data_IF_394934889697
#
_entry.id   IF_394934889697
#
_cell.length_a   1.000
_cell.length_b   1.000
_cell.length_c   1.000
_cell.angle_alpha   90.00
_cell.angle_beta   90.00
_cell.angle_gamma   90.00
#
_symmetry.space_group_name_H-M   'P 1'
#
loop_
_entity.id
_entity.type
_entity.pdbx_description
1 polymer ?
#
# COMPACT_ATOMS: atom_id res chain seq x y z
N UNK A 1 -45.63 9.56 -10.73
CA UNK A 1 -44.88 10.25 -11.16
C UNK A 1 -44.57 11.29 -10.50
N UNK A 2 -44.01 11.41 -9.60
CA UNK A 2 -43.71 12.47 -8.70
C UNK A 2 -42.16 12.93 -9.18
N UNK A 3 -42.75 14.21 -10.28
CA UNK A 3 -41.24 15.36 -10.66
C UNK A 3 -40.55 15.66 -9.16
N UNK A 4 -39.54 15.45 -8.90
CA UNK A 4 -38.48 15.85 -8.03
C UNK A 4 -38.28 16.87 -8.82
N UNK A 5 -38.60 18.54 -7.47
CA UNK A 5 -38.46 19.80 -7.44
C UNK A 5 -37.09 19.69 -7.88
N UNK A 6 -36.24 19.71 -9.59
CA UNK A 6 -34.91 20.19 -9.28
C UNK A 6 -33.84 21.17 -8.53
N UNK A 7 -33.66 21.16 -7.81
CA UNK A 7 -32.63 21.90 -6.89
C UNK A 7 -31.69 22.71 -7.42
N UNK A 8 -32.06 24.09 -8.07
CA UNK A 8 -31.10 24.46 -9.01
C UNK A 8 -29.36 25.10 -8.01
N UNK A 9 -29.61 25.10 -7.11
CA UNK A 9 -28.08 25.29 -6.31
C UNK A 9 -27.70 24.13 -6.32
N UNK A 10 -28.35 22.68 -5.85
CA UNK A 10 -27.83 21.15 -6.30
C UNK A 10 -27.12 21.49 -7.48
N UNK A 11 -27.95 21.67 -8.85
CA UNK A 11 -26.88 21.83 -10.02
C UNK A 11 -26.15 22.20 -10.53
N UNK A 12 -26.02 23.51 -10.03
CA UNK A 12 -25.14 24.11 -9.49
C UNK A 12 -23.86 23.94 -9.44
N UNK A 13 -23.85 23.28 -7.87
CA UNK A 13 -22.44 22.86 -7.54
C UNK A 13 -22.30 21.81 -7.79
N UNK A 14 -22.84 20.68 -8.21
CA UNK A 14 -22.80 19.45 -9.02
C UNK A 14 -21.76 19.51 -10.35
N UNK A 15 -22.63 21.01 -11.40
CA UNK A 15 -21.97 21.76 -12.52
C UNK A 15 -20.20 21.81 -12.04
N UNK A 16 -19.83 23.00 -10.90
CA UNK A 16 -18.80 23.19 -10.81
C UNK A 16 -17.95 22.25 -9.94
N UNK A 17 -18.40 21.22 -9.01
CA UNK A 17 -17.65 20.17 -9.01
C UNK A 17 -17.36 19.45 -10.12
N UNK A 18 -17.76 19.05 -11.10
CA UNK A 18 -17.65 18.10 -12.71
C UNK A 18 -15.96 19.27 -12.94
N UNK A 19 -16.92 20.67 -12.91
CA UNK A 19 -15.53 21.58 -14.08
C UNK A 19 -14.38 21.30 -12.55
N UNK A 20 -14.22 21.15 -11.69
CA UNK A 20 -13.35 21.39 -10.80
C UNK A 20 -12.18 19.82 -10.72
N UNK A 21 -13.13 18.88 -10.78
CA UNK A 21 -12.65 17.35 -11.49
C UNK A 21 -11.96 17.12 -13.00
N UNK A 22 -12.83 17.98 -13.52
CA UNK A 22 -11.97 17.92 -14.89
C UNK A 22 -11.03 18.73 -14.79
N UNK A 23 -10.85 19.45 -14.25
CA UNK A 23 -9.71 20.62 -14.02
C UNK A 23 -8.46 20.09 -13.97
N UNK A 24 -8.54 18.74 -12.56
CA UNK A 24 -7.57 18.46 -11.89
C UNK A 24 -7.14 17.35 -12.53
N UNK A 25 -7.80 16.70 -13.56
CA UNK A 25 -7.90 15.42 -13.88
C UNK A 25 -6.73 15.60 -15.45
N UNK A 26 -7.19 16.85 -15.99
CA UNK A 26 -6.50 17.32 -17.63
C UNK A 26 -5.26 18.37 -16.79
N UNK A 27 -4.95 18.37 -15.81
CA UNK A 27 -3.22 18.98 -15.57
C UNK A 27 -2.43 17.79 -15.41
N UNK A 28 -1.39 18.41 -16.11
CA UNK A 28 0.27 17.40 -16.34
C UNK A 28 0.71 17.28 -15.22
N UNK A 29 0.83 17.45 -14.00
CA UNK A 29 1.19 16.96 -12.67
C UNK A 29 0.36 16.85 -11.50
N UNK A 30 -1.12 16.83 -12.24
CA UNK A 30 -2.38 17.13 -11.29
C UNK A 30 -2.61 17.72 -10.08
N UNK A 31 -1.94 18.72 -9.97
CA UNK A 31 -2.08 19.90 -9.42
C UNK A 31 -2.52 21.49 -9.18
N UNK A 32 -4.06 21.62 -8.79
CA UNK A 32 -4.07 22.97 -9.14
C UNK A 32 -4.19 23.67 -7.53
N UNK A 33 -3.18 25.31 -7.44
CA UNK A 33 -3.22 25.98 -6.56
C UNK A 33 -4.53 26.15 -6.28
N UNK A 34 -5.46 26.93 -5.03
CA UNK A 34 -6.05 27.46 -4.51
C UNK A 34 -5.65 28.73 -4.82
N UNK A 35 -4.75 29.37 -5.18
CA UNK A 35 -4.47 30.91 -4.84
C UNK A 35 -3.18 30.80 -6.23
N UNK A 36 -3.76 31.30 -7.28
CA UNK A 36 -2.49 31.55 -8.55
C UNK A 36 -1.72 32.29 -8.45
N UNK A 37 -0.44 32.12 -9.14
CA UNK A 37 0.10 33.30 -9.36
C UNK A 37 1.31 33.35 -10.24
N UNK A 38 1.57 34.70 -10.65
CA UNK A 38 2.50 35.05 -11.72
C UNK A 38 0.60 34.72 -13.19
N UNK A 39 1.75 33.23 -13.99
CA UNK A 39 1.01 32.62 -15.05
C UNK A 39 -0.09 31.31 -14.77
N UNK A 40 0.04 31.34 -13.59
CA UNK A 40 -0.47 30.02 -13.06
C UNK A 40 -1.60 29.96 -12.79
N UNK A 41 -2.84 29.38 -13.51
CA UNK A 41 -4.13 29.02 -12.93
C UNK A 41 -4.56 28.70 -11.56
N UNK A 42 -5.49 29.65 -11.19
CA UNK A 42 -6.33 29.33 -9.64
C UNK A 42 -7.48 27.91 -10.06
N UNK A 43 -7.56 27.43 -8.95
CA UNK A 43 -9.40 26.65 -9.18
C UNK A 43 -10.02 27.30 -10.08
N UNK A 44 -9.81 28.86 -9.40
CA UNK A 44 -11.43 29.68 -10.01
C UNK A 44 -11.35 30.02 -11.57
N UNK A 45 -9.89 30.75 -11.77
CA UNK A 45 -9.30 30.53 -13.50
C UNK A 45 -9.98 29.11 -14.19
N UNK A 46 -9.80 28.26 -13.55
CA UNK A 46 -10.13 26.84 -14.28
C UNK A 46 -11.44 26.60 -14.68
N UNK A 47 -11.80 27.22 -13.72
CA UNK A 47 -13.66 26.76 -13.56
C UNK A 47 -14.03 27.46 -14.83
N UNK A 48 -13.59 28.73 -14.76
CA UNK A 48 -14.22 30.11 -15.74
C UNK A 48 -13.78 29.51 -16.87
N UNK A 49 -12.73 29.05 -17.37
CA UNK A 49 -11.99 28.48 -18.63
C UNK A 49 -13.18 27.67 -19.04
N UNK A 50 -13.23 26.61 -18.11
CA UNK A 50 -14.29 25.28 -18.45
C UNK A 50 -15.60 25.73 -18.84
N UNK A 51 -16.48 27.01 -18.23
CA UNK A 51 -17.58 27.88 -18.38
C UNK A 51 -17.32 28.56 -20.14
N UNK A 52 -16.23 29.10 -20.41
CA UNK A 52 -16.04 29.46 -21.60
C UNK A 52 -15.71 28.70 -22.93
N UNK A 53 -15.21 27.32 -22.60
CA UNK A 53 -15.15 26.20 -23.43
C UNK A 53 -16.75 25.98 -23.54
N UNK A 54 -17.23 25.82 -22.31
CA UNK A 54 -18.63 25.13 -22.31
C UNK A 54 -19.71 25.78 -23.51
N UNK A 55 -19.77 26.80 -23.12
CA UNK A 55 -20.91 27.92 -22.89
C UNK A 55 -20.68 28.96 -24.02
N UNK A 56 -19.24 29.29 -24.60
CA UNK A 56 -18.94 30.14 -25.57
C UNK A 56 -19.47 31.30 -25.14
N UNK A 57 -19.61 32.31 -25.91
CA UNK A 57 -20.45 34.08 -25.96
C UNK A 57 -21.22 33.93 -24.78
N UNK A 58 -21.91 32.93 -24.36
CA UNK A 58 -23.00 33.18 -22.96
C UNK A 58 -22.30 32.92 -21.99
N UNK A 59 -20.99 32.48 -21.57
CA UNK A 59 -20.38 32.01 -20.20
C UNK A 59 -20.61 32.82 -18.80
N UNK A 60 -20.04 34.33 -19.76
CA UNK A 60 -20.61 35.65 -18.64
C UNK A 60 -21.58 35.54 -17.77
N UNK A 61 -22.67 35.54 -18.73
CA UNK A 61 -23.68 35.47 -18.16
C UNK A 61 -24.55 33.76 -17.45
N UNK A 62 -23.91 32.86 -17.93
CA UNK A 62 -24.25 31.67 -16.92
C UNK A 62 -23.25 32.16 -15.33
N UNK A 63 -21.59 32.35 -15.22
CA UNK A 63 -21.18 32.51 -14.14
C UNK A 63 -21.95 33.42 -13.35
N UNK A 64 -22.22 35.11 -13.97
CA UNK A 64 -22.95 35.75 -12.84
C UNK A 64 -24.24 34.71 -12.04
N UNK A 65 -24.86 34.06 -13.22
CA UNK A 65 -26.32 33.01 -12.67
C UNK A 65 -25.68 32.44 -11.24
N UNK A 66 -24.55 31.57 -11.75
CA UNK A 66 -23.76 30.80 -10.91
C UNK A 66 -23.61 31.37 -9.52
N UNK A 67 -22.85 32.52 -9.79
CA UNK A 67 -22.25 33.16 -8.92
C UNK A 67 -23.75 34.15 -7.74
N UNK A 68 -24.63 34.09 -8.09
CA UNK A 68 -26.22 34.82 -7.56
C UNK A 68 -26.29 33.34 -7.32
N UNK A 69 -26.78 32.42 -7.62
CA UNK A 69 -27.40 31.27 -7.05
C UNK A 69 -26.38 30.72 -5.50
N UNK A 70 -25.42 30.91 -5.60
CA UNK A 70 -23.91 30.18 -4.67
C UNK A 70 -24.17 31.59 -3.63
N UNK A 71 -24.72 32.31 -3.53
CA UNK A 71 -24.42 33.66 -2.39
C UNK A 71 -25.42 34.96 -2.70
N UNK A 72 -24.69 35.89 -1.68
CA UNK A 72 -25.85 37.34 -1.97
C UNK A 72 -25.09 37.86 -1.74
N UNK A 73 -23.37 38.01 -1.86
CA UNK A 73 -21.96 38.80 -1.85
C UNK A 73 -22.16 39.31 -2.84
N UNK A 74 -22.61 40.59 -3.39
CA UNK A 74 -22.47 41.16 -5.20
C UNK A 74 -21.19 41.29 -5.57
N UNK A 75 -20.77 41.38 -6.91
CA UNK A 75 -19.56 41.71 -7.08
C UNK A 75 -19.17 43.21 -7.25
N UNK A 76 -17.62 43.09 -6.57
CA UNK A 76 -17.11 44.37 -6.41
C UNK A 76 -15.87 44.54 -6.62
N UNK A 77 -14.98 44.69 -5.71
CA UNK A 77 -13.39 44.76 -6.51
C UNK A 77 -12.92 43.09 -6.95
N UNK A 78 -13.86 42.37 -6.51
CA UNK A 78 -13.60 40.88 -7.32
C UNK A 78 -14.99 40.12 -8.17
N UNK A 79 -15.07 39.49 -9.57
CA UNK A 79 -16.06 39.52 -9.82
C UNK A 79 -17.20 38.03 -9.92
N UNK A 80 -16.28 37.63 -8.89
CA UNK A 80 -17.61 36.25 -8.60
C UNK A 80 -16.91 36.02 -6.87
N UNK A 81 -17.74 36.57 -6.31
CA UNK A 81 -17.49 36.41 -4.54
C UNK A 81 -17.50 35.38 -4.17
N UNK A 82 -18.79 35.10 -4.46
CA UNK A 82 -19.66 33.91 -4.09
C UNK A 82 -18.84 32.75 -4.59
N UNK A 83 -18.98 32.46 -5.88
CA UNK A 83 -17.73 31.27 -6.41
C UNK A 83 -16.72 30.98 -5.95
N UNK A 84 -16.11 32.41 -5.67
CA UNK A 84 -14.52 31.79 -4.86
C UNK A 84 -15.14 31.54 -3.47
N UNK A 85 -15.80 31.59 -2.59
CA UNK A 85 -16.16 31.52 -1.50
C UNK A 85 -16.36 30.00 -1.44
N UNK A 86 -17.14 29.41 -2.03
CA UNK A 86 -17.72 28.19 -2.37
C UNK A 86 -16.01 27.72 -2.77
N UNK A 87 -15.29 27.91 -3.55
CA UNK A 87 -14.62 26.60 -3.86
C UNK A 87 -13.28 26.51 -3.27
N UNK A 88 -13.12 27.78 -2.40
CA UNK A 88 -12.23 27.73 -1.18
C UNK A 88 -12.36 27.18 0.12
N UNK A 89 -14.23 27.51 0.81
CA UNK A 89 -14.63 27.14 2.00
C UNK A 89 -15.28 25.57 1.63
N UNK A 90 -16.05 25.26 0.46
CA UNK A 90 -17.28 24.41 0.54
C UNK A 90 -16.92 22.91 -0.13
N UNK A 91 -16.26 23.34 -1.48
CA UNK A 91 -15.94 22.94 -2.70
C UNK A 91 -15.04 20.91 -2.45
N UNK A 92 -14.22 21.42 -1.04
CA UNK A 92 -13.51 20.08 -0.93
C UNK A 92 -14.83 19.24 -0.03
N UNK A 93 -15.14 20.05 0.93
CA UNK A 93 -15.99 19.27 1.47
C UNK A 93 -17.49 18.77 0.97
N UNK A 94 -17.67 19.61 0.06
CA UNK A 94 -18.76 19.03 -1.05
C UNK A 94 -18.17 17.63 -1.52
N UNK A 95 -17.38 17.41 -2.59
CA UNK A 95 -16.50 16.55 -2.67
C UNK A 95 -16.59 15.14 -2.37
N UNK A 96 -16.05 15.56 -1.03
CA UNK A 96 -16.24 14.32 0.31
C UNK A 96 -17.24 13.45 0.32
N UNK A 97 -18.48 14.34 0.23
CA UNK A 97 -19.77 14.08 0.62
C UNK A 97 -20.31 13.35 -0.55
N UNK A 98 -20.11 14.09 -1.93
CA UNK A 98 -20.81 13.28 -3.54
C UNK A 98 -19.87 12.31 -3.64
N UNK A 99 -18.19 11.84 -3.14
CA UNK A 99 -17.73 10.73 -2.99
C UNK A 99 -17.49 9.66 -2.28
N UNK A 100 -19.09 9.74 -1.11
CA UNK A 100 -19.39 8.81 -0.10
C UNK A 100 -18.10 8.82 0.57
N UNK A 101 -17.01 9.83 0.71
CA UNK A 101 -16.33 9.24 1.65
C UNK A 101 -14.34 8.79 0.77
N UNK A 102 -14.43 8.69 -0.25
CA UNK A 102 -13.63 7.97 -1.32
C UNK A 102 -13.45 8.80 -2.37
N UNK A 103 -13.17 10.24 -1.64
CA UNK A 103 -12.70 11.10 -2.82
C UNK A 103 -11.37 10.72 -3.62
N UNK A 104 -11.35 11.50 -5.03
CA UNK A 104 -10.53 10.99 -5.84
C UNK A 104 -9.46 12.65 -6.53
N UNK A 105 -10.22 13.34 -5.74
CA UNK A 105 -9.19 14.87 -5.87
C UNK A 105 -9.21 15.27 -4.23
N UNK A 106 -7.81 15.55 -3.83
CA UNK A 106 -7.16 15.60 -2.30
C UNK A 106 -7.21 17.37 -2.53
N UNK A 107 -7.71 18.04 -1.48
CA UNK A 107 -7.31 19.27 -0.97
C UNK A 107 -6.37 19.10 0.17
N UNK A 108 -4.78 19.56 -0.17
CA UNK A 108 -3.54 19.73 0.19
C UNK A 108 -3.52 21.25 1.31
N UNK A 109 -3.67 21.58 2.46
CA UNK A 109 -3.57 22.95 3.18
C UNK A 109 -2.52 23.01 4.04
N UNK A 110 -2.37 24.48 4.66
CA UNK A 110 -1.79 24.76 5.72
C UNK A 110 -2.46 25.14 6.64
N UNK A 111 -3.96 25.12 6.70
CA UNK A 111 -4.96 25.46 7.31
C UNK A 111 -4.59 25.42 8.91
N UNK A 112 -4.10 23.91 9.31
CA UNK A 112 -3.75 23.45 10.43
C UNK A 112 -2.35 23.37 10.92
N UNK A 113 -1.60 23.66 9.89
CA UNK A 113 0.06 23.89 10.18
C UNK A 113 -0.09 24.44 11.43
N UNK A 114 -0.47 25.84 11.93
CA UNK A 114 0.17 26.40 13.04
C UNK A 114 -1.50 26.69 14.04
N UNK A 115 -1.39 26.81 15.38
CA UNK A 115 -2.82 26.86 16.33
C UNK A 115 -3.39 27.71 15.65
N UNK A 116 -2.81 29.05 15.50
CA UNK A 116 -3.27 30.29 15.43
C UNK A 116 -3.88 30.70 14.16
N UNK A 117 -4.13 30.32 13.17
CA UNK A 117 -3.86 30.48 11.76
C UNK A 117 -5.39 31.39 11.33
N UNK A 118 -5.65 32.58 10.57
CA UNK A 118 -7.08 33.15 10.48
C UNK A 118 -7.25 32.87 9.24
N UNK A 119 -6.21 32.18 8.19
CA UNK A 119 -6.65 32.07 6.72
C UNK A 119 -5.62 30.93 6.99
N UNK A 120 -5.77 30.08 5.21
CA UNK A 120 -4.86 29.52 4.62
C UNK A 120 -3.45 30.13 4.10
N UNK A 121 -2.53 29.94 4.46
CA UNK A 121 -0.70 30.88 3.79
C UNK A 121 -1.37 29.79 2.42
N UNK A 122 -1.26 28.35 2.00
CA UNK A 122 -0.90 27.99 0.83
C UNK A 122 -2.43 26.59 1.07
N UNK A 123 -2.78 26.25 -0.41
CA UNK A 123 -3.32 25.10 -0.51
C UNK A 123 -3.52 25.07 -1.93
N UNK A 124 -3.71 23.44 -2.44
CA UNK A 124 -4.44 22.95 -3.71
C UNK A 124 -4.85 21.80 -3.96
N UNK A 125 -5.45 21.41 -4.81
CA UNK A 125 -6.24 20.27 -5.01
C UNK A 125 -5.07 19.29 -5.88
N UNK A 126 -4.82 18.30 -5.78
CA UNK A 126 -4.34 16.81 -6.08
C UNK A 126 -5.14 15.47 -6.61
N UNK A 127 -5.25 15.90 -7.30
CA UNK A 127 -5.34 14.19 -8.26
C UNK A 127 -4.75 12.97 -7.73
N UNK A 128 -5.74 11.96 -7.21
CA UNK A 128 -5.19 10.71 -6.30
C UNK A 128 -4.43 10.18 -7.01
N UNK A 129 -4.56 9.91 -8.61
CA UNK A 129 -3.20 9.35 -9.47
C UNK A 129 -2.21 9.78 -9.37
N UNK A 130 -2.10 11.23 -9.29
CA UNK A 130 -0.92 11.86 -8.83
C UNK A 130 -0.04 11.91 -7.96
N UNK A 131 -0.83 11.16 -6.56
CA UNK A 131 -0.02 11.15 -5.52
C UNK A 131 1.30 9.99 -5.78
N UNK A 132 2.32 10.54 -5.19
CA UNK A 132 3.63 9.49 -6.07
C UNK A 132 4.60 10.65 -4.82
N UNK A 133 6.19 9.71 -4.96
CA UNK A 133 7.45 10.44 -4.17
C UNK A 133 7.40 11.59 -5.11
N UNK A 134 7.61 12.03 -6.31
CA UNK A 134 8.14 13.11 -6.64
C UNK A 134 7.09 14.29 -6.65
N UNK A 135 5.45 14.15 -5.82
CA UNK A 135 4.41 14.90 -5.97
C UNK A 135 4.81 15.84 -5.07
N UNK A 136 5.65 15.70 -3.91
CA UNK A 136 6.10 16.54 -2.66
C UNK A 136 7.55 17.57 -3.03
N UNK A 137 8.39 17.05 -3.99
CA UNK A 137 9.52 17.70 -4.61
C UNK A 137 8.76 18.52 -5.39
N UNK A 138 7.74 18.68 -6.28
CA UNK A 138 6.92 19.43 -7.03
C UNK A 138 6.44 20.48 -6.57
N UNK A 139 5.40 19.92 -5.20
CA UNK A 139 4.77 21.29 -4.64
C UNK A 139 5.82 22.24 -4.05
N UNK A 140 6.93 22.18 -3.83
CA UNK A 140 8.42 22.93 -3.01
C UNK A 140 8.56 23.61 -4.38
N UNK A 141 8.86 22.52 -5.36
CA UNK A 141 9.78 23.89 -6.52
C UNK A 141 8.96 24.22 -7.06
N UNK A 142 7.51 24.11 -7.70
CA UNK A 142 6.55 24.65 -8.39
C UNK A 142 5.87 25.51 -7.93
N UNK A 143 5.56 25.41 -6.88
CA UNK A 143 3.54 25.91 -6.30
C UNK A 143 4.38 27.06 -4.51
N UNK A 144 5.25 26.34 -3.87
CA UNK A 144 5.14 27.10 -2.69
C UNK A 144 6.27 28.05 -3.07
N UNK A 145 7.46 28.06 -3.56
CA UNK A 145 8.27 28.86 -3.87
C UNK A 145 7.54 30.57 -4.67
N UNK A 146 7.00 30.01 -5.54
CA UNK A 146 6.21 31.18 -6.06
C UNK A 146 4.99 31.95 -5.24
N UNK A 147 4.36 31.29 -4.21
CA UNK A 147 3.38 31.34 -3.49
C UNK A 147 4.37 32.46 -2.13
N UNK A 148 5.09 31.78 -2.36
CA UNK A 148 6.18 32.78 -0.92
C UNK A 148 6.10 33.33 -1.31
N UNK A 149 7.06 34.08 -2.10
CA UNK A 149 7.58 35.15 -3.14
C UNK A 149 6.17 36.44 -3.18
N UNK A 150 4.87 36.06 -3.79
CA UNK A 150 3.92 36.69 -3.73
C UNK A 150 3.70 37.59 -2.46
N UNK A 151 3.60 36.28 -1.13
CA UNK A 151 3.00 36.69 0.20
C UNK A 151 4.44 37.91 0.79
N UNK A 152 5.72 37.67 -0.08
CA UNK A 152 6.41 38.62 0.39
C UNK A 152 6.02 40.02 0.17
N UNK A 153 5.82 40.05 -1.44
CA UNK A 153 5.59 41.03 -2.05
C UNK A 153 4.51 42.17 -1.13
N UNK A 154 3.57 41.35 -1.01
CA UNK A 154 2.34 41.95 -0.79
C UNK A 154 2.40 42.34 1.03
N UNK A 155 3.44 41.34 2.17
CA UNK A 155 3.80 41.85 3.22
C UNK A 155 4.22 43.34 3.06
N UNK A 156 5.26 43.38 2.25
CA UNK A 156 6.28 44.55 1.80
C UNK A 156 5.69 45.96 1.86
N UNK A 157 4.03 45.67 0.42
CA UNK A 157 3.44 46.81 0.80
C UNK A 157 2.33 47.31 2.09
N UNK A 158 2.02 45.79 2.30
CA UNK A 158 1.46 46.21 3.32
C UNK A 158 2.29 47.01 4.73
N UNK A 159 3.48 46.60 4.94
CA UNK A 159 4.27 47.40 5.71
C UNK A 159 4.43 49.01 5.40
N UNK A 160 4.32 49.07 4.12
CA UNK A 160 4.88 50.77 3.68
C UNK A 160 3.40 50.91 4.12
N UNK A 161 2.18 50.70 3.68
CA UNK A 161 0.55 51.39 3.67
C UNK A 161 0.49 51.25 5.46
N UNK A 162 0.78 50.60 6.39
CA UNK A 162 0.23 50.66 7.82
C UNK A 162 1.30 52.01 8.86
N UNK A 163 2.54 52.31 7.69
CA UNK A 163 3.25 53.28 7.99
C UNK A 163 3.27 54.35 7.07
N UNK A 164 2.36 54.37 6.44
CA UNK A 164 2.34 56.13 5.58
C UNK A 164 1.00 56.73 6.33
N UNK A 165 1.65 57.88 7.11
CA UNK A 165 1.29 58.63 7.94
C UNK A 165 0.40 59.64 6.76
N UNK A 166 0.20 59.64 5.59
CA UNK A 166 -0.98 60.25 4.47
C UNK A 166 -2.33 59.27 4.33
N UNK A 167 -2.27 58.20 4.55
CA UNK A 167 -3.55 57.31 4.90
C UNK A 167 -4.34 57.63 6.18
N UNK A 168 -5.82 57.46 6.16
CA UNK A 168 -6.78 57.00 6.83
C UNK A 168 -6.40 56.17 8.10
N UNK A 169 -6.40 56.01 9.51
CA UNK A 169 -6.44 55.30 10.49
C UNK A 169 -7.08 53.90 10.27
N UNK A 170 -8.66 53.81 9.18
CA UNK A 170 -8.98 52.96 8.95
C UNK A 170 -7.80 52.15 7.64
N UNK A 171 -7.59 52.75 6.47
CA UNK A 171 -6.93 52.11 5.62
C UNK A 171 -5.08 51.75 6.35
N UNK A 172 -4.82 52.14 7.41
CA UNK A 172 -3.49 51.87 8.10
C UNK A 172 -3.60 51.02 8.72
N UNK A 173 -5.11 50.64 9.78
CA UNK A 173 -5.80 49.22 10.28
C UNK A 173 -5.86 47.96 9.20
N UNK A 174 -6.04 48.63 7.97
CA UNK A 174 -6.69 47.22 7.02
C UNK A 174 -5.21 46.94 6.68
N UNK A 175 -4.51 47.43 6.20
CA UNK A 175 -2.87 47.07 5.70
C UNK A 175 -2.01 46.64 6.73
N UNK A 176 -2.13 46.93 8.27
CA UNK A 176 -1.91 46.28 9.34
C UNK A 176 -2.80 44.63 9.49
N UNK A 177 -3.95 44.69 8.97
CA UNK A 177 -4.26 43.35 9.31
C UNK A 177 -3.38 42.26 8.18
N UNK A 178 -3.41 43.26 6.78
CA UNK A 178 -2.75 42.24 5.37
C UNK A 178 -1.29 42.24 6.06
N UNK A 179 -1.14 42.79 6.54
CA UNK A 179 0.70 42.58 7.02
C UNK A 179 0.85 41.30 7.74
N UNK A 180 -0.21 41.23 8.49
CA UNK A 180 -0.26 39.91 9.76
C UNK A 180 -0.90 38.64 9.00
N UNK A 181 -1.70 39.07 8.27
CA UNK A 181 -2.31 38.00 7.54
C UNK A 181 -1.25 36.93 6.75
N UNK A 182 -0.56 38.04 6.05
CA UNK A 182 0.98 37.59 5.05
C UNK A 182 1.74 36.90 6.44
N UNK A 183 2.21 37.32 7.11
CA UNK A 183 3.34 36.74 8.01
C UNK A 183 2.84 35.29 8.27
N UNK A 184 1.45 35.55 8.83
CA UNK A 184 0.79 33.96 9.18
C UNK A 184 0.93 33.26 8.19
N UNK A 185 0.83 33.33 7.08
CA UNK A 185 0.34 32.58 5.87
C UNK A 185 1.86 31.79 5.54
N UNK A 186 3.29 32.84 5.42
CA UNK A 186 4.30 32.77 5.48
C UNK A 186 5.40 31.82 6.40
N UNK A 187 4.55 31.85 8.23
CA UNK A 187 4.93 31.02 8.69
C UNK A 187 4.37 29.35 8.53
N UNK A 188 2.95 29.33 7.80
CA UNK A 188 2.10 27.95 7.84
C UNK A 188 3.05 27.41 6.91
N UNK A 189 3.65 27.89 5.42
CA UNK A 189 4.07 27.58 4.49
C UNK A 189 5.41 26.97 4.94
N UNK A 190 5.93 27.56 5.83
CA UNK A 190 7.60 26.94 6.31
C UNK A 190 7.54 25.53 7.07
N UNK A 191 6.06 25.61 8.17
CA UNK A 191 5.78 24.37 8.66
C UNK A 191 5.48 23.25 7.78
N UNK A 192 4.42 23.36 6.67
CA UNK A 192 4.24 23.20 5.87
C UNK A 192 5.79 22.42 4.96
N UNK A 193 6.96 22.44 4.57
CA UNK A 193 7.65 22.79 4.48
C UNK A 193 8.65 21.42 5.00
N UNK A 194 8.53 21.95 6.06
CA UNK A 194 9.29 21.10 7.25
C UNK A 194 8.32 19.69 7.02
N UNK A 195 7.48 19.50 7.42
CA UNK A 195 6.32 18.54 7.08
C UNK A 195 6.42 17.96 5.78
N UNK A 196 6.50 18.26 4.27
CA UNK A 196 6.71 17.65 3.76
C UNK A 196 8.31 16.95 3.29
N UNK A 197 9.38 17.79 4.12
CA UNK A 197 10.70 16.94 4.18
C UNK A 197 10.52 16.33 4.65
N UNK A 198 9.74 15.77 5.79
CA UNK A 198 9.69 15.09 6.85
C UNK A 198 8.74 13.71 6.25
N UNK A 199 8.01 13.85 5.29
CA UNK A 199 7.40 12.81 4.63
C UNK A 199 8.23 12.34 3.91
N UNK A 200 8.86 12.58 2.76
CA UNK A 200 10.09 12.46 2.03
C UNK A 200 10.78 11.69 2.17
N UNK A 201 11.08 11.91 3.66
CA UNK A 201 12.58 11.54 4.36
C UNK A 201 12.19 10.09 4.23
N UNK A 202 13.37 9.36 4.48
CA UNK A 202 13.43 7.73 4.65
C UNK A 202 13.22 7.38 6.24
N UNK A 203 12.22 6.20 6.46
CA UNK A 203 12.34 6.16 7.75
C UNK A 203 12.96 4.80 8.05
N UNK A 204 12.95 3.72 8.89
CA UNK A 204 13.28 2.43 8.95
C UNK A 204 12.38 1.76 9.62
N UNK A 205 11.88 0.50 9.55
CA UNK A 205 11.40 -0.54 10.09
C UNK A 205 11.54 -0.97 11.36
N UNK A 206 10.48 -1.50 11.75
CA UNK A 206 10.83 -1.88 13.40
C UNK A 206 11.74 -3.43 13.11
N UNK A 207 12.38 -3.92 12.58
CA UNK A 207 13.24 -4.89 12.41
C UNK A 207 14.36 -5.14 12.22
N UNK A 208 15.24 -6.22 13.42
CA UNK A 208 16.54 -5.53 13.64
C UNK A 208 17.27 -6.29 12.94
N UNK A 209 18.57 -6.41 13.05
CA UNK A 209 19.67 -7.30 12.65
C UNK A 209 19.50 -8.73 12.89
N UNK A 210 18.96 -8.81 14.26
CA UNK A 210 18.84 -10.06 14.76
C UNK A 210 17.57 -11.09 13.98
N UNK A 211 16.56 -10.38 14.01
CA UNK A 211 15.29 -10.66 13.16
C UNK A 211 15.69 -10.70 11.42
N UNK A 212 16.75 -9.71 10.89
CA UNK A 212 16.82 -9.96 9.45
C UNK A 212 18.02 -11.05 9.53
N UNK A 213 18.94 -11.67 10.23
CA UNK A 213 19.67 -12.90 10.17
C UNK A 213 18.67 -14.09 10.48
N UNK A 214 17.85 -13.89 11.19
CA UNK A 214 16.62 -15.28 11.71
C UNK A 214 16.27 -15.42 9.55
N UNK A 215 15.76 -14.74 9.07
CA UNK A 215 15.19 -14.83 7.67
C UNK A 215 16.12 -15.22 6.46
N UNK A 216 17.55 -14.70 6.76
CA UNK A 216 18.19 -14.91 5.75
C UNK A 216 18.58 -15.79 6.44
N UNK A 217 18.67 -16.95 7.06
CA UNK A 217 18.82 -18.21 7.26
C UNK A 217 17.91 -19.30 7.24
N UNK A 218 16.74 -18.84 6.66
CA UNK A 218 14.94 -19.41 6.26
C UNK A 218 14.85 -19.97 5.28
N UNK A 219 15.62 -18.70 4.05
CA UNK A 219 15.45 -18.85 2.94
C UNK A 219 15.97 -20.13 2.40
N UNK A 220 16.99 -20.09 2.22
CA UNK A 220 17.79 -21.28 2.24
C UNK A 220 17.09 -23.09 2.67
N UNK A 221 16.24 -23.01 3.47
CA UNK A 221 15.99 -24.18 3.94
C UNK A 221 14.63 -24.46 3.36
N UNK A 222 14.10 -23.23 2.70
CA UNK A 222 12.91 -22.73 1.85
C UNK A 222 13.09 -23.36 0.70
N UNK A 223 13.80 -22.56 0.46
CA UNK A 223 14.38 -23.75 -1.10
C UNK A 223 14.59 -24.74 -1.28
N UNK A 224 15.49 -25.46 -0.57
CA UNK A 224 15.49 -26.71 -0.43
C UNK A 224 14.20 -27.66 -0.14
N UNK A 225 13.03 -27.35 0.64
CA UNK A 225 11.94 -27.49 1.02
C UNK A 225 10.74 -27.75 -0.32
N UNK A 226 11.28 -26.01 -1.22
CA UNK A 226 10.63 -26.29 -2.04
C UNK A 226 11.29 -27.28 -3.54
N UNK A 227 12.43 -27.22 -3.56
CA UNK A 227 12.85 -27.85 -4.44
C UNK A 227 12.73 -29.25 -4.18
N UNK A 228 12.70 -30.01 -3.18
CA UNK A 228 12.43 -32.03 -2.76
C UNK A 228 10.81 -31.66 -3.03
N UNK A 229 9.62 -30.38 -2.51
CA UNK A 229 8.49 -30.78 -2.64
C UNK A 229 8.37 -31.08 -4.37
N UNK A 230 9.09 -30.09 -4.94
CA UNK A 230 8.72 -29.99 -6.69
C UNK A 230 9.10 -31.29 -7.09
N UNK A 231 10.33 -31.84 -7.29
CA UNK A 231 10.75 -33.58 -7.27
C UNK A 231 9.55 -34.54 -7.44
N UNK A 232 9.21 -34.15 -5.52
CA UNK A 232 7.91 -35.30 -5.93
C UNK A 232 6.79 -35.35 -5.97
N UNK A 233 6.88 -34.30 -6.63
CA UNK A 233 5.24 -33.83 -7.53
C UNK A 233 5.27 -34.52 -8.92
N UNK A 234 6.62 -33.99 -9.69
CA UNK A 234 7.08 -33.77 -10.57
C UNK A 234 7.07 -35.75 -10.96
N UNK A 235 7.80 -36.15 -10.33
CA UNK A 235 8.18 -37.68 -9.93
C UNK A 235 6.30 -38.42 -9.62
N UNK A 236 5.46 -38.11 -9.28
CA UNK A 236 4.18 -38.43 -8.71
C UNK A 236 3.49 -38.06 -10.60
N UNK A 237 3.16 -36.94 -11.16
CA UNK A 237 2.94 -37.15 -11.87
C UNK A 237 3.34 -37.93 -13.27
N UNK A 238 4.89 -37.87 -13.47
CA UNK A 238 5.42 -39.18 -14.24
C UNK A 238 4.88 -40.13 -14.03
N UNK A 239 5.22 -40.79 -12.93
CA UNK A 239 4.92 -42.29 -12.52
C UNK A 239 2.91 -42.32 -12.77
N UNK A 240 2.51 -41.53 -12.76
CA UNK A 240 1.06 -41.56 -12.67
C UNK A 240 0.97 -41.91 -14.45
N UNK A 241 1.44 -40.86 -15.40
CA UNK A 241 1.31 -41.10 -16.73
C UNK A 241 1.96 -42.75 -17.31
N UNK A 242 2.66 -43.47 -16.67
CA UNK A 242 3.45 -44.47 -16.79
C UNK A 242 2.39 -45.67 -16.59
N UNK A 243 1.93 -45.23 -15.45
CA UNK A 243 0.90 -46.52 -14.45
C UNK A 243 -0.12 -46.19 -14.72
N UNK A 244 -1.33 -45.45 -15.20
CA UNK A 244 -2.41 -44.80 -15.59
C UNK A 244 -3.11 -45.16 -14.38
N UNK A 245 -4.41 -44.27 -14.65
CA UNK A 245 -5.26 -43.67 -13.09
C UNK A 245 -5.75 -44.83 -12.36
N UNK A 246 -5.55 -46.22 -12.97
CA UNK A 246 -6.36 -47.49 -12.38
C UNK A 246 -5.52 -47.87 -11.20
N UNK A 247 -3.57 -47.78 -11.50
CA UNK A 247 -2.93 -47.94 -10.71
C UNK A 247 -2.72 -47.31 -9.51
N UNK A 248 -2.61 -45.79 -10.13
CA UNK A 248 -2.33 -44.86 -8.77
C UNK A 248 -3.91 -44.80 -7.62
N UNK A 249 -5.15 -45.18 -8.00
CA UNK A 249 -6.24 -45.39 -7.85
C UNK A 249 -6.02 -46.38 -6.46
N UNK A 250 -5.50 -47.75 -6.91
CA UNK A 250 -4.93 -48.73 -5.80
C UNK A 250 -3.74 -48.88 -5.35
N UNK A 251 -2.97 -48.17 -5.92
CA UNK A 251 -1.47 -47.68 -4.74
C UNK A 251 -1.52 -46.81 -3.91
N UNK A 252 -2.41 -45.54 -4.03
CA UNK A 252 -2.39 -44.01 -3.43
C UNK A 252 -4.07 -44.59 -2.52
N UNK A 253 -4.69 -43.83 -3.11
CA UNK A 253 -6.09 -43.62 -2.78
C UNK A 253 -6.89 -43.06 -4.32
N UNK A 254 -8.46 -43.35 -3.85
CA UNK A 254 -9.04 -43.07 -4.75
C UNK A 254 -9.11 -41.66 -5.50
N UNK A 255 -8.81 -40.49 -4.27
CA UNK A 255 -8.77 -39.42 -4.16
C UNK A 255 -7.41 -38.60 -4.02
N UNK A 256 -6.23 -39.68 -3.82
CA UNK A 256 -5.27 -38.47 -3.64
C UNK A 256 -4.53 -38.08 -5.16
N UNK A 257 -4.30 -38.42 -5.70
CA UNK A 257 -4.13 -37.80 -7.12
C UNK A 257 -4.83 -36.29 -7.36
N UNK A 258 -6.31 -36.50 -7.13
CA UNK A 258 -6.99 -35.08 -7.21
C UNK A 258 -6.87 -34.26 -6.32
N UNK A 259 -6.31 -34.81 -5.06
CA UNK A 259 -5.87 -33.89 -4.10
C UNK A 259 -4.31 -33.19 -4.55
N UNK A 260 -3.94 -33.72 -5.00
CA UNK A 260 -1.97 -33.29 -4.84
C UNK A 260 -2.03 -32.49 -6.35
N UNK A 261 -2.87 -33.06 -7.52
CA UNK A 261 -3.13 -32.35 -8.58
C UNK A 261 -4.08 -31.11 -8.54
N UNK A 262 -5.05 -30.47 -7.95
CA UNK A 262 -5.65 -29.14 -7.22
C UNK A 262 -4.47 -28.56 -6.43
N UNK A 263 -3.49 -29.15 -5.38
CA UNK A 263 -2.89 -28.16 -5.22
C UNK A 263 -1.24 -27.85 -5.33
N UNK A 264 -1.38 -28.86 -6.14
CA UNK A 264 0.60 -28.85 -6.18
C UNK A 264 1.04 -27.82 -6.62
N UNK A 265 0.55 -26.54 -7.50
CA UNK A 265 1.13 -25.66 -8.23
C UNK A 265 1.44 -24.64 -7.13
N UNK A 266 0.10 -24.02 -6.37
CA UNK A 266 -0.22 -23.67 -5.24
C UNK A 266 0.86 -23.61 -3.99
N UNK A 267 1.16 -24.86 -3.85
CA UNK A 267 2.33 -25.13 -2.43
C UNK A 267 3.86 -24.63 -3.57
N UNK A 268 3.89 -25.06 -4.78
CA UNK A 268 5.10 -24.53 -5.26
C UNK A 268 5.01 -22.75 -5.29
N UNK A 269 4.27 -22.24 -5.60
CA UNK A 269 4.04 -20.94 -5.71
C UNK A 269 4.07 -20.10 -4.77
N UNK A 270 3.85 -20.55 -3.90
CA UNK A 270 3.40 -20.34 -1.63
C UNK A 270 5.07 -20.36 -1.76
N UNK A 271 5.30 -21.62 -1.49
CA UNK A 271 6.85 -21.51 -1.25
C UNK A 271 7.58 -20.84 -2.15
N UNK A 272 7.90 -20.56 -3.02
CA UNK A 272 8.83 -19.33 -3.82
C UNK A 272 8.44 -18.26 -3.38
N UNK A 273 7.50 -17.82 -3.14
CA UNK A 273 6.82 -16.46 -2.28
C UNK A 273 7.17 -16.46 -0.97
N UNK A 274 7.01 -17.31 -0.35
CA UNK A 274 7.61 -17.34 0.52
C UNK A 274 8.90 -17.08 1.08
N UNK A 275 9.85 -18.25 0.08
CA UNK A 275 11.58 -17.76 -0.01
C UNK A 275 11.27 -16.17 -0.51
N UNK A 276 10.83 -15.63 -1.04
CA UNK A 276 10.39 -13.87 -1.42
C UNK A 276 10.53 -13.07 -0.61
N UNK A 277 9.48 -13.72 0.65
CA UNK A 277 9.28 -12.96 1.77
C UNK A 277 10.44 -12.69 2.92
N UNK A 278 11.29 -14.08 2.83
CA UNK A 278 12.41 -13.68 3.75
C UNK A 278 13.67 -13.09 2.97
N UNK A 279 13.75 -12.94 1.61
CA UNK A 279 14.87 -12.14 0.96
C UNK A 279 14.48 -10.55 1.31
N UNK A 280 13.24 -10.12 1.16
CA UNK A 280 12.65 -9.35 1.21
C UNK A 280 12.39 -8.50 2.55
N UNK A 281 12.65 -9.41 3.39
CA UNK A 281 12.51 -8.87 5.13
C UNK A 281 14.21 -8.65 5.31
N UNK A 282 15.06 -9.84 4.71
CA UNK A 282 16.79 -9.85 5.01
C UNK A 282 17.04 -8.09 4.30
N UNK A 283 16.60 -7.37 3.85
CA UNK A 283 17.00 -6.33 3.06
C UNK A 283 17.17 -5.13 4.41
N UNK A 284 18.13 -4.27 3.85
CA UNK A 284 17.66 -3.13 4.84
C UNK A 284 17.17 -2.59 5.49
N UNK A 285 16.64 -1.82 6.66
CA UNK A 285 15.58 -1.79 7.13
C UNK A 285 15.11 -0.46 6.90
N UNK A 286 15.90 0.30 5.86
CA UNK A 286 15.38 1.49 4.85
C UNK A 286 14.73 1.05 3.83
N UNK A 287 14.76 -0.26 3.54
CA UNK A 287 14.00 -0.94 2.51
C UNK A 287 12.46 -1.10 2.83
N UNK A 288 11.66 -0.56 1.67
CA UNK A 288 10.03 -0.89 2.20
C UNK A 288 9.65 -2.68 2.23
N UNK A 289 9.01 -3.13 2.40
CA UNK A 289 8.21 -4.72 1.95
C UNK A 289 7.27 -4.57 1.78
N UNK A 290 6.48 -5.68 0.96
CA UNK A 290 5.06 -5.37 0.12
C UNK A 290 4.19 -6.07 1.90
N UNK A 291 2.90 -5.20 1.82
CA UNK A 291 2.71 -5.71 3.02
C UNK A 291 2.23 -6.90 3.48
N UNK A 292 1.56 -7.40 2.49
CA UNK A 292 1.30 -8.95 2.55
C UNK A 292 1.84 -10.16 2.19
N UNK A 293 3.79 -9.90 2.24
CA UNK A 293 4.57 -10.80 2.79
C UNK A 293 4.57 -10.98 3.81
N UNK A 294 4.38 -10.74 4.63
CA UNK A 294 4.21 -10.80 6.53
C UNK A 294 3.35 -12.33 6.32
N UNK A 295 2.23 -11.98 5.90
CA UNK A 295 1.01 -13.22 6.26
C UNK A 295 1.80 -14.56 5.47
N UNK A 296 2.42 -14.75 4.43
CA UNK A 296 3.18 -15.97 4.14
C UNK A 296 3.80 -16.80 5.38
N UNK A 297 4.26 -16.45 6.56
CA UNK A 297 5.13 -17.00 7.34
C UNK A 297 4.22 -17.70 8.26
N UNK A 298 2.59 -17.09 8.60
CA UNK A 298 1.38 -17.74 8.82
C UNK A 298 0.92 -18.89 8.13
N UNK A 299 0.97 -18.48 6.54
CA UNK A 299 0.56 -19.63 5.56
C UNK A 299 1.18 -20.29 5.97
N UNK A 300 2.56 -20.63 6.14
CA UNK A 300 3.58 -21.88 5.97
C UNK A 300 2.41 -22.91 7.15
N UNK A 301 2.62 -22.23 8.38
CA UNK A 301 2.24 -23.11 9.63
C UNK A 301 0.90 -23.59 9.29
N UNK A 302 -0.74 -22.99 9.28
CA UNK A 302 -1.76 -22.83 9.23
C UNK A 302 -2.02 -23.58 7.64
N UNK A 303 -1.32 -23.64 6.82
CA UNK A 303 -1.98 -24.47 5.44
C UNK A 303 -1.10 -25.38 4.84
N UNK A 304 0.29 -24.50 4.78
CA UNK A 304 1.38 -25.23 3.55
C UNK A 304 1.66 -26.95 3.95
N UNK A 305 2.07 -26.62 5.35
CA UNK A 305 2.79 -27.98 5.89
C UNK A 305 1.93 -29.03 6.12
N UNK A 306 0.69 -28.42 6.15
CA UNK A 306 0.17 -30.01 7.28
C UNK A 306 0.50 -30.58 7.78
N UNK A 307 -0.07 -31.99 7.76
CA UNK A 307 0.20 -33.19 8.39
C UNK A 307 0.46 -34.51 7.55
N UNK A 308 1.53 -35.57 8.28
CA UNK A 308 1.34 -37.00 7.32
C UNK A 308 0.20 -37.86 7.66
N UNK A 309 -1.11 -37.06 8.05
CA UNK A 309 -2.07 -37.47 8.01
C UNK A 309 -3.08 -37.91 6.84
N UNK A 310 -3.78 -39.48 6.35
CA UNK A 310 -3.84 -39.49 5.42
C UNK A 310 -5.34 -38.39 4.74
N UNK A 311 -5.70 -37.53 5.41
CA UNK A 311 -6.31 -36.49 5.44
C UNK A 311 -6.57 -35.22 5.40
N UNK A 312 -5.12 -35.02 5.70
CA UNK A 312 -4.62 -33.27 5.59
C UNK A 312 -4.01 -33.19 3.89
N UNK A 313 -4.45 -31.96 4.05
CA UNK A 313 -4.09 -31.01 2.49
C UNK A 313 -3.34 -29.86 2.21
N UNK A 314 -2.36 -30.37 3.37
CA UNK A 314 -0.95 -30.01 2.93
C UNK A 314 0.06 -30.74 2.27
N UNK A 315 1.20 -30.14 2.20
CA UNK A 315 2.48 -31.09 1.83
C UNK A 315 2.80 -32.14 2.36
N UNK A 316 3.12 -32.70 3.59
CA UNK A 316 3.75 -33.49 4.37
C UNK A 316 2.11 -34.94 4.32
N UNK A 317 1.01 -34.68 3.68
CA UNK A 317 0.00 -35.59 3.60
C UNK A 317 0.74 -36.64 2.58
N UNK A 318 1.56 -35.90 1.84
CA UNK A 318 2.22 -37.17 0.54
C UNK A 318 3.04 -38.15 1.61
N UNK A 319 3.91 -37.68 2.28
CA UNK A 319 4.48 -38.79 3.03
C UNK A 319 3.62 -40.22 3.45
N UNK A 320 2.63 -39.42 3.92
CA UNK A 320 1.79 -41.17 4.30
C UNK A 320 1.98 -41.96 3.73
N UNK A 321 1.86 -42.34 2.27
CA UNK A 321 1.51 -42.95 1.04
C UNK A 321 3.29 -43.13 0.74
N UNK A 322 4.04 -42.23 0.51
CA UNK A 322 5.42 -42.42 0.37
C UNK A 322 5.98 -43.60 0.93
N UNK A 323 5.74 -43.48 2.15
CA UNK A 323 6.41 -44.25 3.54
C UNK A 323 5.27 -45.56 3.08
N UNK A 324 4.32 -45.74 2.97
CA UNK A 324 3.21 -46.80 3.14
C UNK A 324 3.72 -48.04 1.85
N UNK A 325 3.99 -47.24 0.31
CA UNK A 325 3.98 -47.64 -0.93
C UNK A 325 5.75 -47.66 -1.25
N UNK A 326 6.54 -46.76 -0.63
CA UNK A 326 8.05 -47.00 -1.00
C UNK A 326 8.97 -47.40 -0.02
N UNK A 327 8.98 -47.24 1.38
CA UNK A 327 10.01 -47.93 2.37
C UNK A 327 9.97 -49.19 2.25
N UNK A 328 9.35 -50.51 1.29
CA UNK A 328 9.84 -51.66 1.36
C UNK A 328 10.78 -51.33 -0.05
N UNK A 329 11.04 -50.63 -0.60
CA UNK A 329 11.82 -50.88 -2.06
C UNK A 329 13.45 -49.84 -1.46
N UNK A 330 13.34 -49.75 -0.57
CA UNK A 330 14.61 -48.88 -0.13
C UNK A 330 16.04 -50.15 0.36
N UNK A 331 17.00 -50.01 0.57
CA UNK A 331 18.07 -50.70 1.23
C UNK A 331 18.39 -49.92 2.37
N UNK A 332 19.17 -50.41 3.33
CA UNK A 332 19.57 -50.29 5.00
C UNK A 332 20.09 -48.30 4.35
N UNK A 333 20.56 -48.06 3.75
CA UNK A 333 21.03 -47.07 3.77
C UNK A 333 19.98 -45.68 2.95
N UNK A 334 18.43 -46.15 2.90
CA UNK A 334 17.72 -45.71 2.43
C UNK A 334 17.62 -45.07 1.16
N UNK A 335 18.31 -45.56 -0.01
CA UNK A 335 18.40 -45.63 -1.32
C UNK A 335 17.56 -46.63 -2.21
N UNK A 336 16.92 -46.12 -3.08
CA UNK A 336 16.31 -47.54 -4.02
C UNK A 336 17.05 -48.71 -4.29
N UNK A 337 16.64 -49.82 -3.91
CA UNK A 337 17.41 -51.02 -4.58
C UNK A 337 17.53 -51.44 -5.59
N UNK A 338 19.05 -51.49 -6.19
CA UNK A 338 19.69 -51.12 -7.29
C UNK A 338 18.96 -52.52 -8.36
N UNK A 339 18.19 -53.57 -8.17
CA UNK A 339 17.27 -54.15 -9.07
C UNK A 339 16.03 -54.11 -9.56
N UNK A 340 15.54 -52.71 -8.86
CA UNK A 340 14.45 -52.41 -9.40
C UNK A 340 14.11 -52.22 -10.46
N UNK A 341 12.97 -52.08 -10.92
CA UNK A 341 12.39 -51.43 -11.93
C UNK A 341 12.31 -50.22 -12.24
N UNK A 342 11.86 -49.03 -13.23
CA UNK A 342 12.35 -48.00 -13.59
C UNK A 342 11.06 -47.14 -12.98
N UNK A 343 9.61 -47.63 -12.91
CA UNK A 343 8.66 -47.45 -12.07
C UNK A 343 8.64 -47.82 -10.34
N UNK A 344 9.39 -48.68 -10.32
CA UNK A 344 9.48 -49.37 -8.69
C UNK A 344 10.41 -47.86 -8.37
N UNK A 345 11.84 -47.71 -8.71
CA UNK A 345 12.35 -46.71 -8.74
C UNK A 345 11.93 -45.64 -8.17
N UNK A 346 10.69 -45.11 -9.57
CA UNK A 346 10.51 -43.44 -9.20
C UNK A 346 9.10 -43.76 -8.11
N UNK A 347 8.93 -44.77 -7.48
CA UNK A 347 7.96 -44.78 -6.25
C UNK A 347 8.97 -45.13 -4.96
N UNK A 348 10.42 -45.93 -5.02
CA UNK A 348 10.97 -45.64 -4.20
C UNK A 348 11.70 -44.17 -3.53
N UNK A 349 11.87 -43.34 -4.96
CA UNK A 349 12.47 -41.98 -5.06
C UNK A 349 11.39 -41.12 -3.98
N UNK A 350 10.23 -41.20 -3.94
CA UNK A 350 9.22 -40.80 -3.30
C UNK A 350 9.42 -40.76 -1.97
N UNK A 351 10.24 -41.91 -1.33
CA UNK A 351 10.30 -42.14 0.01
C UNK A 351 11.69 -41.81 1.02
N UNK A 352 12.63 -41.42 -0.10
CA UNK A 352 13.79 -41.12 0.17
C UNK A 352 14.07 -39.79 0.84
N UNK A 353 15.03 -39.67 1.53
CA UNK A 353 15.34 -38.61 2.48
C UNK A 353 15.93 -37.34 1.80
N UNK A 354 16.38 -36.16 2.40
CA UNK A 354 16.97 -34.92 1.37
C UNK A 354 17.83 -35.52 0.90
N UNK A 355 18.14 -34.85 -0.58
CA UNK A 355 19.57 -34.93 -1.25
C UNK A 355 20.83 -33.95 -0.65
N UNK A 356 20.14 -33.08 0.36
CA UNK A 356 21.86 -32.69 1.26
C UNK A 356 20.71 -32.61 2.73
N UNK A 357 20.93 -33.56 3.88
CA UNK A 357 20.02 -33.30 4.68
C UNK A 357 21.18 -32.62 5.84
N UNK A 358 22.83 -31.72 5.27
CA UNK A 358 22.99 -30.82 6.83
C UNK A 358 22.18 -29.30 6.60
N UNK A 359 21.23 -29.39 5.93
CA UNK A 359 20.42 -27.89 5.39
C UNK A 359 19.46 -28.48 6.73
N UNK A 360 19.49 -29.30 7.74
CA UNK A 360 18.52 -30.21 8.71
C UNK A 360 18.85 -29.63 9.82
N UNK A 361 18.69 -28.82 10.92
CA UNK A 361 19.33 -28.51 12.05
C UNK A 361 19.40 -30.11 12.83
N UNK A 362 20.22 -30.26 13.11
CA UNK A 362 20.56 -31.79 13.90
C UNK A 362 19.36 -31.89 15.01
N UNK A 363 19.17 -30.78 15.73
CA UNK A 363 17.80 -31.07 17.12
C UNK A 363 16.68 -30.85 16.80
N UNK A 364 16.06 -31.41 15.04
CA UNK A 364 14.89 -31.56 14.94
C UNK A 364 15.30 -32.96 14.37
N UNK A 365 16.07 -33.48 14.15
CA UNK A 365 16.32 -34.51 13.71
C UNK A 365 16.40 -35.76 14.82
N UNK A 366 16.94 -35.13 15.70
CA UNK A 366 17.00 -35.58 17.34
C UNK A 366 15.40 -35.69 18.23
N UNK A 367 14.71 -34.46 17.94
CA UNK A 367 13.43 -34.23 18.27
C UNK A 367 12.18 -35.33 17.55
N UNK A 368 12.82 -36.41 17.00
CA UNK A 368 12.31 -37.10 16.35
C UNK A 368 12.34 -38.85 16.50
N UNK A 369 13.70 -38.45 17.40
CA UNK A 369 13.93 -39.78 17.94
C UNK A 369 13.45 -40.57 18.95
N UNK A 370 12.72 -41.66 19.25
CA UNK A 370 12.40 -41.86 20.48
C UNK A 370 13.31 -42.36 21.10
N UNK A 371 13.56 -42.33 23.03
CA UNK A 371 14.35 -42.59 23.56
C UNK A 371 15.99 -43.28 23.48
N UNK A 372 14.98 -44.76 22.78
CA UNK A 372 16.07 -45.58 22.66
C UNK A 372 16.91 -45.87 21.14
N UNK A 373 16.34 -45.04 20.02
CA UNK A 373 17.06 -44.69 19.01
C UNK A 373 18.58 -43.89 18.73
N UNK A 374 18.76 -43.86 17.35
CA UNK A 374 19.47 -43.01 17.11
C UNK A 374 19.11 -42.23 15.94
N UNK A 375 19.35 -40.98 15.55
CA UNK A 375 19.42 -40.18 13.87
C UNK A 375 19.71 -40.93 13.14
N UNK A 376 20.44 -41.95 12.95
CA UNK A 376 20.24 -42.94 12.03
C UNK A 376 19.34 -44.20 11.22
N UNK A 377 18.43 -43.94 12.83
CA UNK A 377 17.48 -45.36 12.74
C UNK A 377 16.25 -44.80 12.41
N UNK A 378 16.10 -43.31 11.93
CA UNK A 378 15.21 -42.83 11.49
C UNK A 378 14.98 -42.89 10.24
N UNK A 379 13.70 -43.20 9.67
CA UNK A 379 13.33 -43.22 8.35
C UNK A 379 13.63 -42.52 7.49
N UNK A 380 14.24 -42.36 6.30
CA UNK A 380 14.18 -41.60 5.33
C UNK A 380 13.77 -40.38 4.98
N UNK A 381 11.88 -40.15 5.02
CA UNK A 381 11.54 -39.13 4.85
C UNK A 381 11.18 -38.29 6.34
N UNK A 382 11.96 -38.86 7.78
CA UNK A 382 12.05 -38.26 8.40
C UNK A 382 12.52 -36.84 8.60
N UNK A 383 13.93 -36.58 7.22
CA UNK A 383 14.40 -35.42 7.23
C UNK A 383 13.60 -34.58 6.58
N UNK A 384 12.51 -34.75 5.96
CA UNK A 384 12.06 -34.10 4.79
C UNK A 384 11.10 -33.26 5.91
N UNK A 385 10.24 -34.31 6.40
CA UNK A 385 9.61 -33.84 8.07
C UNK A 385 10.07 -33.02 9.09
N UNK A 386 11.36 -33.71 9.32
CA UNK A 386 12.11 -32.31 10.22
C UNK A 386 12.21 -31.15 9.34
N UNK A 387 12.98 -30.99 7.85
CA UNK A 387 12.94 -29.56 7.59
C UNK A 387 11.80 -29.04 7.82
N UNK A 388 10.47 -29.37 6.99
CA UNK A 388 9.27 -28.55 7.21
C UNK A 388 8.91 -28.15 8.80
N UNK A 389 8.98 -28.90 9.75
CA UNK A 389 8.81 -28.79 11.28
C UNK A 389 9.66 -27.56 11.57
N UNK A 390 11.37 -27.85 11.11
CA UNK A 390 12.16 -26.58 11.09
C UNK A 390 11.75 -25.06 10.41
N UNK A 391 11.19 -25.47 8.81
CA UNK A 391 10.24 -24.18 8.51
C UNK A 391 9.70 -23.23 9.29
N UNK A 392 8.60 -24.28 9.99
CA UNK A 392 7.49 -23.78 10.58
C UNK A 392 7.52 -23.42 12.09
N UNK A 393 8.38 -23.67 12.67
CA UNK A 393 8.97 -22.93 13.93
C UNK A 393 9.62 -21.44 13.44
N UNK A 394 10.52 -21.68 12.88
CA UNK A 394 11.42 -20.42 12.41
C UNK A 394 10.18 -18.96 11.90
N UNK A 395 9.49 -19.83 11.04
CA UNK A 395 8.43 -18.77 9.94
C UNK A 395 7.23 -18.29 11.48
N UNK A 396 7.32 -19.31 12.41
CA UNK A 396 6.32 -18.62 13.13
C UNK A 396 7.16 -17.51 14.71
N UNK A 397 8.47 -17.88 14.35
CA UNK A 397 9.52 -16.74 15.59
C UNK A 397 9.66 -15.48 14.68
N UNK A 398 9.58 -15.92 13.23
CA UNK A 398 9.30 -14.46 12.44
C UNK A 398 8.10 -13.41 12.40
N UNK A 399 7.17 -14.18 12.44
CA UNK A 399 5.57 -13.60 12.72
C UNK A 399 5.44 -12.77 13.69
N UNK A 400 6.15 -12.91 15.09
CA UNK A 400 6.36 -12.76 16.24
C UNK A 400 6.46 -11.07 15.82
N UNK A 401 7.64 -11.05 15.53
CA UNK A 401 8.68 -9.55 15.28
C UNK A 401 7.95 -8.97 14.43
N UNK A 402 6.79 -9.79 13.40
CA UNK A 402 5.90 -8.72 12.30
C UNK A 402 4.53 -8.24 13.00
N UNK A 403 4.18 -6.91 12.72
CA UNK A 403 2.99 -6.44 13.47
C UNK A 403 1.55 -7.67 12.68
N UNK A 404 1.28 -7.81 13.27
CA UNK A 404 -0.16 -9.12 12.61
C UNK A 404 -1.12 -7.99 12.13
N UNK A 405 -1.22 -6.77 12.17
CA UNK A 405 -2.28 -6.15 11.60
C UNK A 405 -1.82 -5.83 9.94
N UNK A 406 -2.72 -6.02 9.14
CA UNK A 406 -2.03 -5.47 7.47
C UNK A 406 -1.76 -3.77 7.63
N UNK A 407 -2.59 -3.20 8.01
CA UNK A 407 -2.93 -1.25 8.41
C UNK A 407 -1.32 -0.75 8.47
N UNK A 408 -1.33 -1.40 9.65
CA UNK A 408 0.43 -1.25 10.42
C UNK A 408 1.71 -1.79 9.44
N UNK A 409 1.31 -2.86 8.63
CA UNK A 409 2.06 -2.78 7.40
C UNK A 409 2.12 -1.90 6.48
N UNK A 410 1.21 -1.85 6.05
CA UNK A 410 1.05 -1.07 4.60
C UNK A 410 0.96 0.40 5.02
N UNK A 411 0.93 0.74 6.28
CA UNK A 411 1.46 2.29 6.30
C UNK A 411 3.31 2.03 6.43
N UNK A 412 3.85 1.24 6.88
CA UNK A 412 5.24 0.73 6.90
C UNK A 412 5.82 0.88 5.33
N UNK A 413 4.75 -0.46 4.61
CA UNK A 413 5.93 0.12 3.14
C UNK A 413 5.36 1.14 2.73
N UNK A 414 4.49 2.14 2.50
CA UNK A 414 3.94 3.07 1.93
C UNK A 414 5.04 4.79 2.57
N UNK A 415 6.09 4.27 3.77
CA UNK A 415 6.60 5.58 4.48
C UNK A 415 8.11 5.39 4.54
N UNK A 416 8.80 3.77 4.23
CA UNK A 416 9.96 3.22 4.84
C UNK A 416 11.05 4.15 4.14
N UNK A 417 10.67 4.39 2.54
CA UNK A 417 11.48 4.78 1.55
C UNK A 417 11.25 6.47 1.27
N UNK A 418 10.37 6.89 2.57
CA UNK A 418 9.58 8.05 2.31
C UNK A 418 8.28 7.84 1.69
N UNK A 419 7.21 9.11 1.92
CA UNK A 419 5.92 8.84 0.99
C UNK A 419 6.10 7.99 -0.04
N UNK A 420 5.10 7.15 -0.65
CA UNK A 420 5.56 6.80 -1.64
C UNK A 420 3.93 5.76 -1.46
N UNK A 421 2.80 6.38 -1.88
CA UNK A 421 1.60 5.67 -1.93
C UNK A 421 1.23 4.54 -2.55
N UNK A 422 0.71 3.68 -2.23
CA UNK A 422 0.45 2.02 -3.04
C UNK A 422 -1.04 2.18 -3.27
N UNK A 423 -1.37 2.14 -4.78
CA UNK A 423 -2.87 2.34 -5.28
C UNK A 423 -3.42 0.89 -4.47
N UNK A 424 -3.33 0.01 -4.29
CA UNK A 424 -3.57 -1.28 -3.87
C UNK A 424 -3.75 -1.30 -2.30
N UNK A 425 -3.55 -0.30 -1.79
CA UNK A 425 -3.73 -0.16 -0.36
C UNK A 425 -4.46 0.30 0.39
N UNK A 426 -5.91 1.05 -1.00
CA UNK A 426 -6.91 2.02 -0.76
C UNK A 426 -6.95 3.35 -0.09
N UNK A 427 -7.86 4.03 0.08
CA UNK A 427 -7.45 5.58 -0.08
C UNK A 427 -6.97 5.94 1.44
N UNK A 428 -7.64 5.31 2.51
CA UNK A 428 -7.44 5.64 3.62
C UNK A 428 -5.72 5.58 4.07
N UNK A 429 -5.33 4.32 3.67
CA UNK A 429 -3.63 4.35 4.31
C UNK A 429 -3.16 5.04 3.25
N UNK A 430 -3.54 5.26 2.38
CA UNK A 430 -2.86 6.23 1.28
C UNK A 430 -2.48 7.70 1.70
N UNK A 431 -3.93 8.08 2.62
CA UNK A 431 -3.67 9.56 3.04
C UNK A 431 -3.78 9.91 4.59
N UNK A 432 -3.68 8.92 5.50
CA UNK A 432 -3.12 8.53 6.66
C UNK A 432 -2.08 9.33 7.06
N UNK A 433 -1.03 9.03 6.35
CA UNK A 433 0.57 10.25 6.90
C UNK A 433 0.16 11.54 6.60
N UNK A 434 -0.83 12.19 5.51
CA UNK A 434 -1.26 13.16 5.20
C UNK A 434 -2.01 14.01 6.46
N UNK A 435 -2.67 13.02 6.75
CA UNK A 435 -3.66 13.57 7.73
C UNK A 435 -2.84 13.48 9.12
N UNK A 436 -2.19 12.70 9.50
CA UNK A 436 -0.93 12.65 11.12
C UNK A 436 -0.44 14.09 10.82
N UNK A 437 -0.03 13.87 9.67
CA UNK A 437 0.99 15.60 9.36
C UNK A 437 0.04 17.06 9.24
N UNK A 438 -0.95 16.53 9.50
CA UNK A 438 -2.25 17.82 9.15
C UNK A 438 -1.77 18.66 8.30
N UNK A 439 -1.72 18.34 7.18
CA UNK A 439 -1.65 18.97 5.82
C UNK A 439 -3.05 18.54 5.12
N UNK A 440 -3.95 18.13 5.58
CA UNK A 440 -5.30 17.94 4.75
C UNK A 440 -6.16 18.53 5.94
N UNK A 441 -7.30 18.92 5.11
CA UNK A 441 -8.96 19.54 5.66
C UNK A 441 -9.27 18.61 6.87
N UNK A 442 -9.63 19.48 8.02
CA UNK A 442 -10.19 18.37 9.46
C UNK A 442 -11.61 17.10 9.05
N UNK A 443 -11.72 18.20 7.59
CA UNK A 443 -13.08 16.56 7.28
C UNK A 443 -12.55 15.21 6.88
N UNK A 444 -11.39 15.10 6.09
CA UNK A 444 -10.54 13.94 5.84
C UNK A 444 -10.83 12.65 7.07
N UNK A 445 -9.78 13.40 8.00
CA UNK A 445 -10.53 12.66 9.50
C UNK A 445 -11.29 12.55 10.48
N UNK A 446 -12.64 12.73 9.85
CA UNK A 446 -13.71 12.56 10.37
C UNK A 446 -14.67 11.83 9.73
N UNK A 447 -14.60 12.00 8.30
CA UNK A 447 -15.78 10.87 6.97
C UNK A 447 -14.56 10.11 6.41
N UNK A 448 -13.34 10.22 5.97
CA UNK A 448 -12.80 9.14 5.31
C UNK A 448 -11.21 8.46 6.59
N UNK A 449 -11.08 9.01 7.17
CA UNK A 449 -10.09 7.81 8.35
C UNK A 449 -11.59 7.84 9.59
#
# INVERSE_FOLDING_TARGET
>A
MLCEVLNIEQQVKDLIHHFAMMSVQEEDDGIIPLYGVDEQPDMLDCIINCFEETYGEEAQDRLVEVDDVLGTVSAGEEAYPNLRAFIEDHLFDYHVNTMNSTPIVWKLTTERTIADSTDEGFACFVDYHSLNSGMLDRLTSKYLEPRKAELRERRSTANRRRSDDSLSTSEQAEAAEKYERCTSGLNQISVFEDVIQELGSTNKRNFDDEDRQRVEKLAPKIASFREETRKRVDTLAELRERRGEKWFKNTFSDKFWEAVDEWRDEWIDALEELERACMEYAKPVDKPVESHLADLFNYFHWRLKGSDHYSSTGILFMTYYFEREGTDLLDDDGQPFENLTEDERLLASLATGLDDSSIVNTEYLEAMTEDEESVGDLPPLAEFKALAQEIDDRCQAVEKEIPSDWAVRALSEITTAGYQPNRDHGVEINITPLVDANIVPKIVGKQVI
#
